data_IF_038633755535
#
_entry.id   IF_038633755535
#
_cell.length_a   1.000
_cell.length_b   1.000
_cell.length_c   1.000
_cell.angle_alpha   90.00
_cell.angle_beta   90.00
_cell.angle_gamma   90.00
#
_symmetry.space_group_name_H-M   'P 1'
#
loop_
_entity.id
_entity.type
_entity.pdbx_description
1 polymer ?
#
# COMPACT_ATOMS: atom_id res chain seq x y z
N UNK A 1 -16.67 20.87 -4.08
CA UNK A 1 -17.34 19.63 -3.79
C UNK A 1 -16.89 19.31 -2.45
N UNK A 2 -18.28 19.43 -1.53
CA UNK A 2 -17.99 19.23 -0.17
C UNK A 2 -17.72 17.11 0.15
N UNK A 3 -17.74 16.37 -0.84
CA UNK A 3 -16.99 15.26 -0.67
C UNK A 3 -15.88 14.93 -1.02
N UNK A 4 -15.22 15.98 -1.75
CA UNK A 4 -13.86 15.50 -1.66
C UNK A 4 -12.61 16.26 -1.18
N UNK A 5 -11.73 15.58 -0.97
CA UNK A 5 -10.77 16.16 -0.59
C UNK A 5 -9.80 16.15 -1.85
N UNK A 6 -8.75 17.45 -1.88
CA UNK A 6 -8.00 17.72 -3.29
C UNK A 6 -6.82 18.35 -3.13
N UNK A 7 -5.73 17.95 -3.63
CA UNK A 7 -4.34 18.66 -3.59
C UNK A 7 -3.89 18.67 -4.88
N UNK A 8 -3.17 19.63 -5.44
CA UNK A 8 -2.72 19.80 -6.70
C UNK A 8 -1.10 19.72 -6.64
N UNK A 9 -0.52 18.95 -5.02
CA UNK A 9 1.01 18.91 -5.06
C UNK A 9 1.11 17.92 -3.89
N UNK A 10 2.12 17.49 -3.97
CA UNK A 10 2.93 16.46 -2.32
C UNK A 10 3.33 16.72 -1.82
N UNK A 11 2.45 16.69 -0.76
CA UNK A 11 2.76 18.08 0.71
C UNK A 11 4.04 17.23 1.28
N UNK A 12 5.33 17.59 0.98
CA UNK A 12 6.61 17.09 1.34
C UNK A 12 6.95 17.36 2.62
N UNK A 13 6.46 18.58 2.96
CA UNK A 13 6.43 18.94 4.65
C UNK A 13 5.46 18.45 4.99
N UNK A 14 4.51 18.41 5.10
CA UNK A 14 3.45 17.61 5.59
C UNK A 14 2.45 16.50 5.23
N UNK A 15 3.44 15.60 4.55
CA UNK A 15 2.86 14.34 3.86
C UNK A 15 2.19 13.56 4.74
N UNK A 16 2.77 13.37 6.00
CA UNK A 16 1.94 12.29 6.71
C UNK A 16 1.06 12.81 7.36
N UNK A 17 0.19 14.19 7.29
CA UNK A 17 -1.51 15.31 7.30
C UNK A 17 -1.75 14.23 5.96
N UNK A 18 -1.24 14.85 4.70
CA UNK A 18 -2.03 14.58 3.90
C UNK A 18 -2.36 12.68 3.73
N UNK A 19 -1.62 12.23 3.87
CA UNK A 19 -1.68 10.72 4.30
C UNK A 19 -2.93 10.32 5.31
N UNK A 20 -2.94 10.82 5.91
CA UNK A 20 -3.90 10.81 7.28
C UNK A 20 -5.05 11.40 6.26
N UNK A 21 -5.73 12.56 6.08
CA UNK A 21 -6.56 13.25 5.27
C UNK A 21 -7.27 12.35 4.17
N UNK A 22 -6.34 11.50 3.32
CA UNK A 22 -6.59 10.52 2.06
C UNK A 22 -6.85 9.01 2.81
N UNK A 23 -7.32 8.79 3.89
CA UNK A 23 -7.22 7.71 4.29
C UNK A 23 -8.61 7.01 4.03
N UNK A 24 -8.81 5.83 3.65
CA UNK A 24 -9.67 5.38 2.75
C UNK A 24 -9.82 3.45 4.10
N UNK A 25 -10.91 3.26 3.71
CA UNK A 25 -11.41 1.74 3.99
C UNK A 25 -13.11 1.20 4.35
N UNK A 26 -13.04 -0.12 4.45
CA UNK A 26 -14.68 -0.07 4.29
C UNK A 26 -15.10 -0.94 5.65
N UNK A 27 -14.20 -0.83 7.01
CA UNK A 27 -15.05 -1.43 8.11
C UNK A 27 -14.38 -2.89 8.63
N UNK A 28 -13.45 -3.08 7.48
CA UNK A 28 -12.63 -4.94 7.44
C UNK A 28 -11.51 -4.26 7.51
N UNK A 29 -10.64 -3.85 6.42
CA UNK A 29 -9.16 -3.64 6.28
C UNK A 29 -9.60 -1.83 6.00
N UNK A 30 -8.05 -0.99 6.54
CA UNK A 30 -8.00 0.42 5.93
C UNK A 30 -6.63 0.87 5.61
N UNK A 31 -6.33 1.74 4.88
CA UNK A 31 -5.43 2.25 4.93
C UNK A 31 -5.09 4.07 4.78
N UNK A 32 -3.47 4.21 4.91
CA UNK A 32 -3.78 5.31 5.16
C UNK A 32 -3.41 6.08 3.66
N UNK A 33 -3.35 7.66 3.50
CA UNK A 33 -3.30 8.01 1.97
C UNK A 33 -1.89 7.64 1.44
N UNK A 34 -1.34 6.65 1.73
CA UNK A 34 0.19 6.12 1.36
C UNK A 34 0.12 5.91 -0.38
N UNK A 35 1.05 6.46 -1.15
CA UNK A 35 1.56 6.05 -2.35
C UNK A 35 1.67 4.58 -2.43
N UNK A 36 1.22 3.97 -3.90
CA UNK A 36 1.99 2.90 -3.70
C UNK A 36 3.17 2.57 -4.71
N UNK A 37 3.81 3.33 -5.38
CA UNK A 37 4.95 3.64 -5.73
C UNK A 37 5.96 3.95 -4.93
N UNK A 38 7.39 3.91 -4.88
CA UNK A 38 8.16 4.36 -4.32
C UNK A 38 8.08 5.98 -4.14
N UNK A 39 8.02 6.28 -2.79
CA UNK A 39 8.84 7.55 -1.83
C UNK A 39 9.13 7.28 -0.95
N UNK A 40 10.76 7.81 -1.33
CA UNK A 40 11.48 8.69 -0.40
C UNK A 40 11.46 9.29 0.62
N UNK A 41 10.39 10.08 0.49
CA UNK A 41 10.52 11.29 1.45
C UNK A 41 10.19 10.69 3.34
N UNK A 42 9.90 11.96 3.53
CA UNK A 42 9.04 11.32 5.13
C UNK A 42 7.73 10.66 4.67
N UNK A 43 7.00 9.37 5.39
CA UNK A 43 6.13 8.81 4.88
C UNK A 43 5.71 8.34 6.47
N UNK A 44 4.67 7.95 6.97
CA UNK A 44 3.98 7.25 7.67
C UNK A 44 3.29 6.08 7.02
N UNK A 45 3.39 4.50 6.91
CA UNK A 45 3.05 3.46 6.20
C UNK A 45 2.46 3.34 7.43
N UNK A 46 0.22 3.16 6.79
CA UNK A 46 -0.48 2.58 7.54
C UNK A 46 -1.39 1.24 6.35
N UNK A 47 -1.48 0.46 7.08
CA UNK A 47 -2.36 -0.71 6.68
C UNK A 47 -2.63 -1.64 8.26
N UNK A 48 -4.20 -1.44 8.21
CA UNK A 48 -4.67 -2.52 8.85
C UNK A 48 -6.05 -2.98 8.57
N UNK A 49 -6.31 -4.03 9.23
CA UNK A 49 -7.17 -5.10 9.46
C UNK A 49 -7.96 -5.01 10.56
N UNK A 50 -9.15 -5.13 10.79
CA UNK A 50 -10.39 -4.62 11.66
C UNK A 50 -10.18 -5.73 13.34
N UNK A 51 -10.44 -5.61 14.02
CA UNK A 51 -9.84 -6.89 14.87
C UNK A 51 -8.55 -7.20 15.00
N UNK A 52 -7.70 -6.79 14.19
CA UNK A 52 -6.23 -7.16 14.63
C UNK A 52 -5.08 -6.09 15.29
N UNK A 53 -4.71 -6.35 16.54
CA UNK A 53 -3.87 -5.76 17.41
C UNK A 53 -2.96 -7.06 18.53
N UNK A 54 -2.16 -5.73 19.18
CA UNK A 54 -1.29 -6.75 20.09
C UNK A 54 -1.37 -6.03 21.68
N UNK A 55 -1.36 -6.87 22.10
CA UNK A 55 -1.35 -6.83 23.71
C UNK A 55 0.32 -6.12 23.71
N UNK A 56 -0.19 -4.95 24.34
CA UNK A 56 1.67 -3.56 25.28
C UNK A 56 1.42 -3.83 26.38
N UNK A 57 3.07 -3.87 27.27
CA UNK A 57 2.56 -4.02 28.32
C UNK A 57 2.25 -2.59 28.74
N UNK A 58 1.78 -2.29 29.78
CA UNK A 58 1.50 -0.79 30.03
C UNK A 58 2.45 -0.35 30.54
N UNK A 59 2.63 0.51 29.87
CA UNK A 59 3.67 1.64 30.53
C UNK A 59 3.44 2.89 31.20
N UNK A 60 3.26 3.53 32.27
CA UNK A 60 3.15 4.45 33.15
C UNK A 60 4.22 5.00 34.05
N UNK A 61 4.33 6.20 34.13
CA UNK A 61 5.08 6.58 34.40
C UNK A 61 5.06 7.12 36.21
N UNK A 62 3.69 6.97 36.01
CA UNK A 62 3.68 6.52 37.78
C UNK A 62 2.27 5.51 37.78
N UNK A 63 2.46 4.85 39.17
CA UNK A 63 1.28 3.74 39.09
C UNK A 63 0.07 4.17 39.71
N UNK A 64 -1.10 4.03 39.53
CA UNK A 64 -2.24 3.87 39.82
C UNK A 64 -2.86 2.86 39.82
N UNK A 65 -3.40 2.76 41.15
CA UNK A 65 -4.33 1.34 41.43
C UNK A 65 -5.39 0.82 40.10
N UNK A 66 -5.76 0.14 39.57
CA UNK A 66 -6.55 -0.26 38.49
C UNK A 66 -6.25 -0.42 36.85
N UNK A 67 -5.03 -0.03 36.90
CA UNK A 67 -4.64 0.25 35.35
C UNK A 67 -4.29 -1.30 34.89
N UNK A 68 -4.86 -1.47 33.94
CA UNK A 68 -4.84 -2.91 33.42
C UNK A 68 -3.15 -3.39 33.17
N UNK A 69 -3.13 -4.89 32.89
CA UNK A 69 -1.52 -4.94 32.77
C UNK A 69 -0.94 -4.88 31.21
N UNK A 70 -1.94 -4.44 30.53
CA UNK A 70 -1.46 -4.32 28.91
C UNK A 70 -2.88 -3.57 28.35
N UNK A 71 -2.37 -3.20 27.61
CA UNK A 71 -3.61 -2.06 26.54
C UNK A 71 -3.21 -3.32 24.92
N UNK A 72 -4.03 -2.80 24.47
CA UNK A 72 -4.51 -3.36 22.87
C UNK A 72 -3.80 -2.13 22.41
N UNK A 73 -2.58 -2.49 21.53
CA UNK A 73 -2.21 -2.00 20.26
C UNK A 73 -2.32 -2.19 19.14
N UNK A 74 -3.24 -1.05 18.25
CA UNK A 74 -3.40 -1.07 16.64
C UNK A 74 -1.65 -1.47 15.90
N UNK A 75 -1.69 -2.22 15.07
CA UNK A 75 -0.66 -2.64 14.22
C UNK A 75 -0.87 -2.48 12.95
N UNK A 76 0.36 -2.40 12.45
CA UNK A 76 -0.03 -2.36 10.83
C UNK A 76 -0.06 -4.08 10.38
N UNK A 77 -1.09 -4.45 9.52
CA UNK A 77 -1.14 -5.15 8.33
C UNK A 77 0.35 -5.54 7.52
N UNK A 78 0.54 -6.64 6.86
CA UNK A 78 1.10 -6.41 5.72
C UNK A 78 0.89 -5.27 4.84
N UNK A 79 2.15 -4.76 4.40
CA UNK A 79 1.59 -3.82 3.46
C UNK A 79 1.32 -4.26 1.99
N UNK A 80 0.24 -4.08 1.10
CA UNK A 80 -0.05 -4.67 0.39
C UNK A 80 -0.31 -4.04 -0.99
N UNK A 81 -0.41 -2.81 -0.12
CA UNK A 81 -0.46 -1.42 -1.39
C UNK A 81 1.00 -1.00 -2.20
N UNK A 82 1.73 -2.31 -2.09
CA UNK A 82 3.46 -1.50 -2.92
C UNK A 82 3.13 -1.68 -4.34
N UNK A 83 3.06 -0.97 -5.26
CA UNK A 83 3.82 -0.81 -6.49
C UNK A 83 4.66 -0.16 -7.43
N UNK A 84 6.09 -1.01 -6.99
CA UNK A 84 6.68 -0.23 -7.73
C UNK A 84 6.79 0.19 -9.60
N UNK A 85 6.57 1.46 -10.11
CA UNK A 85 6.74 1.67 -11.45
C UNK A 85 7.79 2.28 -12.12
N UNK A 86 8.29 1.62 -12.79
CA UNK A 86 9.35 1.96 -14.08
C UNK A 86 9.20 2.48 -15.08
N UNK A 87 9.66 3.19 -15.51
CA UNK A 87 9.32 4.30 -17.35
C UNK A 87 10.53 4.16 -17.61
N UNK A 88 10.86 3.31 -18.73
CA UNK A 88 12.11 3.05 -19.65
C UNK A 88 13.26 2.67 -18.38
N UNK A 89 12.91 1.90 -17.75
CA UNK A 89 14.26 1.73 -16.51
C UNK A 89 14.44 2.43 -15.70
N UNK A 90 13.85 3.48 -15.91
CA UNK A 90 13.47 4.57 -14.38
C UNK A 90 12.60 4.17 -13.34
N UNK A 91 13.14 4.17 -12.17
CA UNK A 91 12.12 3.93 -11.38
C UNK A 91 11.26 5.65 -10.98
N UNK A 92 10.25 4.96 -11.04
CA UNK A 92 9.45 6.63 -10.20
C UNK A 92 9.27 6.39 -8.86
N UNK A 93 9.82 7.56 -8.40
CA UNK A 93 9.99 7.65 -6.73
C UNK A 93 9.25 8.83 -6.78
N UNK A 94 8.40 8.89 -5.66
CA UNK A 94 6.91 10.84 -6.02
C UNK A 94 7.76 11.52 -5.18
N UNK A 95 9.04 11.45 -4.31
CA UNK A 95 9.90 12.36 -3.97
C UNK A 95 11.16 12.82 -4.66
N UNK A 96 11.71 12.02 -4.98
CA UNK A 96 12.79 12.31 -5.94
C UNK A 96 12.62 12.64 -7.15
N UNK A 97 11.90 11.47 -8.25
CA UNK A 97 11.45 11.53 -9.49
C UNK A 97 11.19 12.97 -9.92
N UNK A 98 11.39 13.88 -11.25
CA UNK A 98 11.04 15.19 -11.65
C UNK A 98 9.58 14.36 -11.94
N UNK A 99 8.46 15.09 -11.24
CA UNK A 99 7.03 14.85 -11.04
C UNK A 99 6.47 16.24 -11.60
N UNK A 100 5.47 15.87 -12.44
CA UNK A 100 4.60 17.36 -12.97
C UNK A 100 3.57 16.93 -13.05
N UNK A 101 2.59 18.02 -12.97
CA UNK A 101 1.36 18.14 -13.06
C UNK A 101 0.30 16.38 -12.19
N UNK A 102 0.64 17.08 -11.00
CA UNK A 102 0.17 16.08 -9.94
C UNK A 102 -0.99 16.87 -8.94
N UNK A 103 -2.07 15.72 -9.16
CA UNK A 103 -3.43 15.95 -8.57
C UNK A 103 -3.65 14.61 -7.77
N UNK A 104 -4.16 14.88 -6.35
CA UNK A 104 -5.13 13.93 -5.69
C UNK A 104 -6.03 13.99 -4.86
N UNK A 105 -7.31 13.41 -5.27
CA UNK A 105 -8.40 13.50 -4.59
C UNK A 105 -8.88 12.19 -4.41
N UNK A 106 -9.30 12.87 -2.71
CA UNK A 106 -10.14 11.60 -2.46
C UNK A 106 -11.82 11.92 -2.48
N UNK A 107 -12.81 10.92 -3.08
CA UNK A 107 -13.90 10.97 -3.53
C UNK A 107 -14.21 10.04 -2.36
N UNK A 108 -15.08 10.52 -1.15
CA UNK A 108 -15.19 10.16 0.19
C UNK A 108 -16.82 9.64 -0.05
N UNK A 109 -17.45 10.05 -1.36
CA UNK A 109 -18.90 9.59 -1.59
C UNK A 109 -19.05 7.88 -2.49
N UNK A 110 -17.86 8.10 -3.17
CA UNK A 110 -17.36 6.23 -3.66
C UNK A 110 -15.98 5.85 -3.25
N UNK A 111 -15.88 6.55 -1.71
CA UNK A 111 -14.55 5.72 -1.13
C UNK A 111 -13.54 5.74 -2.02
N UNK A 112 -12.90 6.63 -2.93
CA UNK A 112 -12.19 5.92 -3.85
C UNK A 112 -11.04 7.45 -3.92
N UNK A 113 -9.93 7.19 -3.65
CA UNK A 113 -8.67 7.61 -4.00
C UNK A 113 -7.93 7.67 -5.12
N UNK A 114 -7.93 8.56 -5.74
CA UNK A 114 -7.25 8.78 -7.04
C UNK A 114 -5.73 9.91 -6.58
N UNK A 115 -5.16 9.74 -7.89
CA UNK A 115 -4.00 10.71 -7.83
C UNK A 115 -3.27 10.66 -9.55
N UNK A 116 -2.71 11.70 -10.05
CA UNK A 116 -2.32 11.50 -11.05
C UNK A 116 -0.89 11.91 -11.17
N UNK A 117 0.20 11.88 -12.16
CA UNK A 117 1.33 12.69 -12.42
C UNK A 117 1.66 12.32 -13.36
N UNK A 118 2.71 12.93 -13.79
CA UNK A 118 3.74 13.15 -15.05
C UNK A 118 5.04 12.91 -14.95
N UNK A 119 5.38 11.61 -15.15
CA UNK A 119 7.12 11.31 -14.94
C UNK A 119 7.40 10.92 -16.47
N UNK A 120 8.51 11.10 -16.65
CA UNK A 120 9.42 10.72 -17.78
C UNK A 120 8.68 10.28 -19.43
N UNK A 121 8.10 11.36 -19.67
CA UNK A 121 6.81 11.70 -20.88
C UNK A 121 5.48 10.90 -20.50
N UNK A 122 5.36 10.35 -19.69
CA UNK A 122 4.03 8.75 -19.14
C UNK A 122 3.06 10.14 -18.26
N UNK A 123 1.93 9.73 -18.48
CA UNK A 123 1.16 10.47 -17.63
C UNK A 123 0.40 9.16 -16.57
N UNK A 124 0.98 8.80 -15.47
CA UNK A 124 0.31 7.84 -14.98
C UNK A 124 -1.12 8.32 -13.67
N UNK A 125 -1.91 7.50 -13.94
CA UNK A 125 -3.19 7.44 -13.45
C UNK A 125 -3.18 6.59 -12.09
N UNK A 126 -3.37 6.84 -10.98
CA UNK A 126 -3.20 5.31 -10.07
C UNK A 126 -4.81 5.77 -9.46
N UNK A 127 -5.38 5.15 -9.02
CA UNK A 127 -6.96 4.71 -8.25
C UNK A 127 -6.66 3.61 -7.50
N UNK A 128 -7.41 3.82 -5.99
CA UNK A 128 -8.00 2.84 -5.24
C UNK A 128 -8.97 2.70 -4.50
N UNK A 129 -9.46 1.55 -4.20
CA UNK A 129 -10.69 1.65 -3.18
C UNK A 129 -10.60 0.10 -2.49
N UNK A 130 -11.61 0.13 -1.41
CA UNK A 130 -11.71 -1.24 -0.56
C UNK A 130 -12.95 -1.45 -1.22
N UNK A 131 -13.46 -2.63 -1.60
CA UNK A 131 -14.76 -3.18 -2.41
C UNK A 131 -15.33 -3.00 -0.29
N UNK A 132 -16.52 -2.97 -0.73
CA UNK A 132 -18.27 -2.79 0.47
C UNK A 132 -18.54 -4.45 0.00
N UNK A 133 -18.80 -4.82 -1.10
CA UNK A 133 -19.63 -5.70 -1.67
C UNK A 133 -18.10 -7.30 -1.44
N UNK A 134 -17.13 -7.02 -1.42
CA UNK A 134 -16.19 -7.87 -1.15
C UNK A 134 -15.52 -7.68 0.08
N UNK A 135 -15.62 -7.64 1.18
CA UNK A 135 -14.71 -6.75 2.65
C UNK A 135 -13.00 -7.45 2.37
N UNK A 136 -12.80 -8.20 2.02
CA UNK A 136 -11.43 -8.89 1.63
C UNK A 136 -10.58 -8.30 0.81
N UNK A 137 -11.20 -7.79 -0.34
CA UNK A 137 -11.13 -7.46 -1.24
C UNK A 137 -10.34 -6.08 -1.40
N UNK A 138 -9.10 -5.38 -1.93
CA UNK A 138 -8.46 -3.97 -2.03
C UNK A 138 -8.01 -4.19 -3.38
N UNK A 139 -8.45 -3.50 -3.70
CA UNK A 139 -7.98 -2.58 -5.96
C UNK A 139 -7.53 -1.90 -5.73
N UNK A 140 -5.51 -1.54 -6.39
CA UNK A 140 -4.71 -0.71 -6.97
C UNK A 140 -5.08 -0.76 -8.43
N UNK A 141 -5.62 0.12 -9.28
CA UNK A 141 -5.70 0.40 -10.27
C UNK A 141 -4.59 1.20 -10.95
N UNK A 142 -3.69 0.92 -11.88
CA UNK A 142 -2.94 2.23 -12.88
C UNK A 142 -3.33 2.20 -13.84
N UNK A 143 -3.54 3.23 -14.82
CA UNK A 143 -3.63 3.83 -16.00
C UNK A 143 -2.42 4.77 -16.34
N UNK A 144 -1.74 4.17 -17.94
CA UNK A 144 -0.43 5.27 -18.01
C UNK A 144 -0.68 5.41 -19.58
N UNK A 145 -0.25 6.50 -19.63
CA UNK A 145 -0.83 7.46 -20.87
C UNK A 145 1.07 7.94 -21.66
N UNK A 146 1.40 7.75 -23.11
CA UNK A 146 1.94 8.64 -23.68
C UNK A 146 1.42 9.74 -24.00
N UNK A 147 2.43 10.93 -23.13
CA UNK A 147 2.18 12.35 -23.28
C UNK A 147 2.77 12.78 -24.68
N UNK A 148 4.32 12.21 -24.91
CA UNK A 148 5.07 13.16 -26.19
C UNK A 148 5.78 12.42 -26.90
N UNK A 149 4.10 10.75 -27.40
CA UNK A 149 4.71 10.74 -28.52
C UNK A 149 5.18 9.72 -29.08
N UNK A 150 6.40 8.98 -28.05
CA UNK A 150 7.35 8.14 -28.31
C UNK A 150 7.12 6.68 -27.27
N UNK A 151 7.44 5.53 -27.62
CA UNK A 151 7.41 4.14 -26.91
C UNK A 151 8.07 4.08 -25.77
N UNK A 152 7.32 3.50 -24.66
CA UNK A 152 7.86 3.22 -23.33
C UNK A 152 7.61 1.93 -22.90
N UNK A 153 8.74 1.78 -22.68
CA UNK A 153 8.79 0.17 -21.54
C UNK A 153 8.06 0.53 -20.17
N UNK A 154 6.75 0.19 -20.16
CA UNK A 154 6.35 0.29 -18.61
C UNK A 154 6.69 -1.02 -17.93
N UNK A 155 7.17 -1.00 -16.67
CA UNK A 155 7.30 -2.45 -15.24
C UNK A 155 6.63 -1.94 -14.71
N UNK A 156 6.14 -2.82 -13.64
CA UNK A 156 5.41 -2.77 -12.67
C UNK A 156 6.19 -3.94 -11.83
N UNK A 157 5.86 -3.76 -10.17
CA UNK A 157 6.49 -4.46 -9.29
C UNK A 157 5.44 -5.04 -8.56
N UNK A 158 4.85 -5.70 -8.20
CA UNK A 158 3.74 -5.44 -6.95
C UNK A 158 3.98 -6.55 -5.82
N UNK A 159 4.15 -5.64 -4.67
CA UNK A 159 4.38 -7.00 -3.63
C UNK A 159 3.74 -6.90 -2.83
N UNK A 160 3.81 -7.93 -1.63
CA UNK A 160 3.55 -7.62 -0.41
C UNK A 160 4.36 -8.18 0.28
N UNK A 161 4.18 -7.43 1.61
CA UNK A 161 5.49 -7.14 2.21
C UNK A 161 5.09 -7.54 3.78
N UNK A 162 5.79 -8.11 5.03
CA UNK A 162 5.63 -8.46 6.39
C UNK A 162 6.71 -7.96 7.09
N UNK A 163 7.63 -7.26 6.38
CA UNK A 163 8.83 -6.67 6.77
C UNK A 163 8.04 -4.81 7.45
N UNK A 164 7.10 -4.96 7.89
CA UNK A 164 6.32 -4.00 8.57
C UNK A 164 6.52 -3.62 9.94
N UNK A 165 6.22 -2.43 10.60
CA UNK A 165 6.38 -1.93 11.60
C UNK A 165 5.38 -0.56 12.01
N UNK A 166 5.32 -0.85 13.55
CA UNK A 166 4.65 1.07 13.91
C UNK A 166 5.79 1.82 14.01
N UNK A 167 6.12 3.05 13.14
CA UNK A 167 7.06 3.82 13.13
C UNK A 167 6.92 4.86 14.58
N UNK A 168 5.57 5.48 14.71
CA UNK A 168 5.53 6.59 15.31
C UNK A 168 5.29 6.28 16.78
N UNK A 169 4.89 5.07 17.41
CA UNK A 169 4.75 4.31 18.58
C UNK A 169 5.84 3.72 19.36
N UNK A 170 7.10 4.41 19.42
CA UNK A 170 8.10 3.90 20.32
C UNK A 170 8.86 2.59 19.50
N UNK A 171 7.81 2.08 18.94
CA UNK A 171 7.69 0.50 18.06
C UNK A 171 8.29 0.03 16.93
N UNK A 172 10.06 0.68 16.96
CA UNK A 172 10.76 0.01 15.81
C UNK A 172 10.53 -1.72 16.01
N UNK A 173 8.95 -2.40 16.62
CA UNK A 173 9.20 -3.99 17.12
C UNK A 173 8.45 -4.41 15.51
N UNK A 174 8.58 -5.58 15.62
CA UNK A 174 8.02 -6.47 14.61
C UNK A 174 7.24 -7.12 14.96
N UNK A 175 6.19 -7.12 14.47
CA UNK A 175 4.64 -7.96 14.82
C UNK A 175 4.52 -9.26 14.49
N UNK A 176 5.25 -9.59 13.05
CA UNK A 176 5.13 -10.53 12.17
C UNK A 176 5.96 -11.82 12.22
N UNK A 177 5.15 -12.65 12.28
CA UNK A 177 6.17 -14.04 11.58
C UNK A 177 5.65 -14.26 10.22
N UNK A 178 6.55 -14.53 9.49
CA UNK A 178 5.64 -15.24 8.63
C UNK A 178 5.70 -16.69 8.62
N UNK A 179 4.47 -16.79 8.43
CA UNK A 179 4.37 -18.88 8.64
C UNK A 179 4.19 -19.89 7.27
N UNK A 180 3.53 -19.06 5.96
CA UNK A 180 3.90 -19.30 4.49
C UNK A 180 3.91 -18.30 3.66
N UNK A 181 4.66 -18.44 2.25
CA UNK A 181 4.57 -17.43 1.71
C UNK A 181 5.11 -18.37 -0.33
N UNK A 182 4.12 -18.30 -1.10
CA UNK A 182 4.43 -19.14 -2.45
C UNK A 182 3.85 -18.24 -3.84
N UNK A 183 4.74 -18.55 -4.90
CA UNK A 183 3.78 -17.86 -6.09
C UNK A 183 3.32 -19.15 -6.60
N UNK A 184 2.06 -18.44 -7.46
CA UNK A 184 1.04 -19.47 -7.97
C UNK A 184 1.08 -18.95 -9.39
N UNK A 185 -0.40 -19.97 -10.00
CA UNK A 185 -0.13 -19.06 -11.65
C UNK A 185 -0.97 -17.71 -11.62
N UNK A 186 -1.95 -17.78 -10.97
CA UNK A 186 -2.39 -16.48 -10.75
C UNK A 186 -1.89 -15.45 -10.17
N UNK A 187 -1.35 -15.46 -9.00
CA UNK A 187 -0.09 -14.57 -8.13
C UNK A 187 0.39 -15.01 -7.08
N UNK A 188 0.43 -14.26 -6.16
CA UNK A 188 1.57 -14.64 -5.10
C UNK A 188 0.60 -14.46 -3.77
N UNK A 189 1.26 -15.54 -3.09
CA UNK A 189 0.18 -14.89 -1.17
C UNK A 189 1.11 -15.10 -0.54
N UNK A 190 0.92 -14.65 0.76
CA UNK A 190 1.89 -14.31 2.19
C UNK A 190 0.87 -15.21 3.05
N UNK A 191 1.24 -15.88 4.16
CA UNK A 191 0.03 -15.90 5.83
C UNK A 191 1.56 -15.63 6.44
N UNK A 192 0.90 -14.48 7.59
CA UNK A 192 1.73 -14.28 8.89
C UNK A 192 1.00 -14.08 9.47
N UNK A 193 1.84 -14.85 11.05
CA UNK A 193 0.88 -14.73 12.45
C UNK A 193 1.82 -13.95 13.58
N UNK A 194 1.02 -13.28 14.43
CA UNK A 194 1.48 -12.37 15.36
C UNK A 194 2.58 -12.92 16.38
N UNK A 195 3.48 -12.25 16.76
CA UNK A 195 4.31 -13.19 17.64
C UNK A 195 3.76 -13.36 18.60
N UNK A 196 4.26 -14.62 19.71
CA UNK A 196 3.89 -14.76 20.86
C UNK A 196 4.01 -13.39 21.98
N UNK A 197 2.84 -13.45 22.79
CA UNK A 197 2.71 -12.52 23.92
C UNK A 197 2.96 -12.71 25.21
N UNK A 198 3.56 -12.22 26.14
CA UNK A 198 3.29 -12.92 27.88
C UNK A 198 1.81 -12.83 28.54
N UNK A 199 0.86 -12.46 27.65
CA UNK A 199 -0.58 -12.08 28.77
C UNK A 199 -1.24 -12.83 28.08
N UNK A 200 -1.04 -14.40 27.69
CA UNK A 200 -2.06 -15.55 27.18
C UNK A 200 -2.94 -14.78 26.13
N UNK A 201 -2.52 -14.03 24.87
CA UNK A 201 -3.55 -13.38 24.13
C UNK A 201 -3.31 -14.11 22.89
N UNK A 202 -4.44 -15.02 22.39
CA UNK A 202 -4.31 -15.63 21.29
C UNK A 202 -3.79 -14.86 19.91
N UNK A 203 -2.82 -15.65 19.13
CA UNK A 203 -2.03 -14.89 18.07
C UNK A 203 -3.38 -14.68 17.05
N UNK A 204 -3.03 -13.43 16.00
CA UNK A 204 -4.33 -13.38 15.21
C UNK A 204 -3.38 -13.89 13.84
N UNK A 205 -3.77 -14.37 12.97
CA UNK A 205 -3.17 -15.04 11.36
C UNK A 205 -3.66 -14.23 10.37
N UNK A 206 -2.79 -13.34 9.74
CA UNK A 206 -3.04 -12.51 8.49
C UNK A 206 -2.47 -13.31 7.21
N UNK A 207 -3.78 -13.53 6.18
CA UNK A 207 -3.37 -13.64 4.95
C UNK A 207 -3.85 -12.55 3.50
N UNK A 208 -2.44 -12.41 2.70
CA UNK A 208 -2.78 -11.80 1.87
C UNK A 208 -2.65 -12.28 0.41
N UNK A 209 -2.85 -12.40 -0.49
CA UNK A 209 -2.81 -13.24 -2.45
C UNK A 209 -3.14 -11.98 -2.73
N UNK A 210 -2.19 -11.55 -4.09
CA UNK A 210 -2.36 -10.75 -5.38
C UNK A 210 -2.54 -11.56 -6.24
N UNK A 211 -3.56 -10.91 -6.72
CA UNK A 211 -3.26 -11.07 -8.61
C UNK A 211 -3.61 -9.92 -9.55
N UNK A 212 -3.45 -10.02 -11.04
CA UNK A 212 -3.76 -8.87 -11.53
C UNK A 212 -4.27 -8.94 -12.36
N UNK A 213 -4.57 -7.86 -13.15
CA UNK A 213 -5.87 -7.97 -14.52
C UNK A 213 -4.94 -6.51 -15.26
N UNK A 214 -5.51 -6.78 -16.79
CA UNK A 214 -5.10 -5.85 -17.15
C UNK A 214 -4.15 -5.94 -18.45
N UNK A 215 -3.42 -5.24 -19.38
CA UNK A 215 -2.26 -5.20 -20.51
C UNK A 215 -0.82 -5.79 -19.86
N UNK A 216 -0.59 -6.00 -18.92
CA UNK A 216 0.64 -6.15 -18.95
C UNK A 216 0.76 -7.70 -18.87
N UNK A 217 2.26 -8.38 -19.21
CA UNK A 217 2.27 -9.70 -19.23
C UNK A 217 3.47 -9.58 -17.95
N UNK A 218 3.20 -10.94 -17.33
CA UNK A 218 4.00 -11.33 -15.92
C UNK A 218 5.55 -11.90 -16.19
N UNK A 219 6.18 -11.22 -15.95
CA UNK A 219 7.75 -11.38 -16.62
C UNK A 219 8.62 -11.94 -15.15
N UNK A 220 8.01 -12.23 -14.11
CA UNK A 220 8.61 -12.61 -12.96
C UNK A 220 8.12 -12.70 -11.57
N UNK A 221 8.24 -13.86 -11.10
CA UNK A 221 7.62 -13.77 -9.92
C UNK A 221 9.00 -14.45 -8.85
N UNK A 222 8.80 -13.99 -7.55
CA UNK A 222 10.03 -14.13 -6.31
C UNK A 222 9.66 -14.42 -5.09
N UNK A 223 9.56 -14.98 -4.63
CA UNK A 223 9.59 -14.97 -3.26
C UNK A 223 10.97 -14.86 -2.30
N UNK A 224 10.43 -14.15 -0.90
CA UNK A 224 12.03 -13.48 -0.28
C UNK A 224 11.46 -13.74 1.30
N UNK A 225 12.27 -13.65 2.02
CA UNK A 225 11.90 -13.85 3.58
C UNK A 225 10.86 -13.43 4.34
N UNK A 226 10.49 -12.24 3.62
CA UNK A 226 9.05 -11.73 4.41
C UNK A 226 8.34 -11.19 3.29
N UNK A 227 8.54 -11.53 2.46
CA UNK A 227 8.09 -10.47 1.02
C UNK A 227 7.46 -11.36 -0.21
N UNK A 228 6.54 -11.24 -1.08
CA UNK A 228 6.00 -12.02 -2.49
C UNK A 228 6.16 -11.02 -3.37
N UNK A 229 7.13 -11.13 -4.99
CA UNK A 229 6.67 -10.01 -5.40
C UNK A 229 6.64 -10.95 -7.14
N UNK A 230 5.67 -9.90 -7.88
CA UNK A 230 5.47 -10.03 -8.99
C UNK A 230 5.68 -9.27 -10.20
N UNK A 231 6.36 -9.38 -11.24
CA UNK A 231 6.64 -8.66 -12.20
C UNK A 231 6.17 -8.82 -13.43
N UNK A 232 5.77 -7.39 -13.47
CA UNK A 232 4.98 -7.28 -14.92
C UNK A 232 5.44 -6.48 -15.92
N UNK A 233 5.59 -6.40 -17.37
CA UNK A 233 5.74 -5.64 -18.54
C UNK A 233 4.90 -5.36 -19.26
N UNK A 234 5.26 -4.58 -20.21
CA UNK A 234 3.85 -4.29 -21.22
C UNK A 234 4.96 -2.62 -21.85
N UNK A 235 4.26 -2.86 -23.64
CA UNK A 235 5.00 -1.74 -24.19
C UNK A 235 4.07 -0.08 -24.63
N UNK A 236 4.45 0.35 -23.92
CA UNK A 236 2.88 1.75 -24.23
C UNK A 236 3.10 2.66 -25.45
N UNK A 237 2.30 2.51 -26.55
CA UNK A 237 2.40 3.09 -27.58
C UNK A 237 1.50 4.80 -27.49
N UNK A 238 1.84 4.98 -28.23
CA UNK A 238 0.61 6.79 -28.21
C UNK A 238 -0.50 5.92 -28.87
N UNK A 239 -1.74 7.54 -27.77
CA UNK A 239 -3.30 6.53 -28.38
C UNK A 239 -4.17 5.29 -27.97
N UNK A 240 -2.74 4.43 -27.30
CA UNK A 240 -3.01 3.28 -26.51
C UNK A 240 -2.80 3.01 -24.97
N UNK A 241 -3.67 3.43 -24.34
CA UNK A 241 -2.98 3.60 -22.37
C UNK A 241 -3.26 2.30 -22.26
N UNK A 242 -2.16 1.64 -21.45
CA UNK A 242 -2.11 0.83 -20.22
C UNK A 242 -2.72 0.59 -18.96
N UNK A 243 -3.50 -0.37 -18.75
CA UNK A 243 -3.67 -0.52 -17.83
C UNK A 243 -3.57 -2.10 -17.10
N UNK A 244 -2.69 -1.31 -15.78
CA UNK A 244 -2.68 -2.30 -14.71
C UNK A 244 -3.49 -2.29 -13.58
N UNK A 245 -4.19 -3.57 -13.00
CA UNK A 245 -4.99 -3.69 -11.87
C UNK A 245 -4.70 -5.14 -11.05
N UNK A 246 -3.90 -4.44 -9.83
CA UNK A 246 -3.69 -5.43 -8.64
C UNK A 246 -5.13 -5.56 -7.68
N UNK A 247 -5.23 -6.49 -7.77
CA UNK A 247 -6.68 -7.32 -6.65
C UNK A 247 -5.62 -7.88 -5.20
N UNK A 248 -6.00 -7.61 -4.38
CA UNK A 248 -5.22 -8.06 -2.82
C UNK A 248 -6.56 -8.67 -2.28
#
# INVERSE_FOLDING_TARGET
>A
DPWKITSNQIEKEDRRLQESLTSIGNGYMGMRGNFSETYSGDSHQGTYIAGVWFPDKTRVGWWKNGYPEYFGKAINALNFASVRVFIDDKEVDLAASHVTDFNLSLDMEKGVLTYTYVAYGVRVTAERFFSIAQQELAVFAFMFESLDGEIHQIRTASIIDANVRNEDSNYDEKFWTVKNLDNTATGSFIVTETIPNPFGVEQFTVAAKQSFAGDFTRVKQETRESSVLDVYEAKLIENAPLTFIKNV
#
